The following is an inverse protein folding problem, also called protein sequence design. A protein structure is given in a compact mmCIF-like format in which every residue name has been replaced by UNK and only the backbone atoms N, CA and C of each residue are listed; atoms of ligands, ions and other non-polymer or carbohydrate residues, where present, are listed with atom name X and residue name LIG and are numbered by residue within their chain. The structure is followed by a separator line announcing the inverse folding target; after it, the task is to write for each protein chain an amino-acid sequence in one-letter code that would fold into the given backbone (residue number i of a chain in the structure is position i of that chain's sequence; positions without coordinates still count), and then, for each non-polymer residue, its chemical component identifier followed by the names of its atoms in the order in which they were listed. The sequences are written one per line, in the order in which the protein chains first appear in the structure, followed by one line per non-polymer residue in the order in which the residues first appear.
data_IF_150303627172
#
_entry.id   IF_150303627172
#
_cell.length_a   1.000
_cell.length_b   1.000
_cell.length_c   1.000
_cell.angle_alpha   90.00
_cell.angle_beta   90.00
_cell.angle_gamma   90.00
#
_symmetry.space_group_name_H-M   'P 1'
#
loop_
_entity.id
_entity.type
_entity.pdbx_description
1 polymer ?
#
# COMPACT_ATOMS: atom_id res chain seq x y z
N UNK A 1 -33.02 -22.97 19.45
CA UNK A 1 -33.12 -22.33 18.02
C UNK A 1 -32.73 -20.37 18.87
N UNK A 2 -33.83 -19.81 19.16
CA UNK A 2 -33.36 -18.57 19.83
C UNK A 2 -31.68 -18.25 19.83
N UNK A 3 -31.13 -18.84 21.13
CA UNK A 3 -30.12 -18.33 21.68
C UNK A 3 -28.53 -18.21 20.64
N UNK A 4 -28.75 -19.21 19.84
CA UNK A 4 -27.94 -19.14 18.50
C UNK A 4 -27.80 -18.22 17.74
N UNK A 5 -29.00 -17.82 16.93
CA UNK A 5 -29.40 -16.43 16.86
C UNK A 5 -28.45 -15.27 17.27
N UNK A 6 -28.98 -15.59 18.60
CA UNK A 6 -27.98 -14.33 19.88
C UNK A 6 -26.74 -14.30 19.93
N UNK A 7 -26.33 -15.40 19.99
CA UNK A 7 -24.67 -15.64 19.80
C UNK A 7 -23.87 -15.20 18.58
N UNK A 8 -24.46 -15.97 17.61
CA UNK A 8 -24.30 -15.47 16.12
C UNK A 8 -24.46 -14.06 15.87
N UNK A 9 -25.43 -13.55 16.46
CA UNK A 9 -25.45 -11.54 16.07
C UNK A 9 -24.33 -11.02 16.69
N UNK A 10 -23.63 -11.50 18.04
CA UNK A 10 -22.93 -11.32 18.89
C UNK A 10 -21.84 -11.53 18.49
N UNK A 11 -21.37 -12.38 17.63
CA UNK A 11 -20.04 -13.07 17.27
C UNK A 11 -20.08 -11.88 15.90
N UNK A 12 -20.90 -11.91 15.20
CA UNK A 12 -20.82 -11.12 13.46
C UNK A 12 -20.51 -9.34 14.38
N UNK A 13 -21.46 -8.61 15.17
CA UNK A 13 -20.69 -8.08 16.02
C UNK A 13 -19.81 -6.97 16.52
N UNK A 14 -19.20 -8.60 16.84
CA UNK A 14 -17.66 -8.60 17.49
C UNK A 14 -16.75 -8.53 16.30
N UNK A 15 -17.22 -9.46 15.66
CA UNK A 15 -15.78 -9.16 14.31
C UNK A 15 -16.50 -7.87 13.70
N UNK A 16 -17.35 -7.36 13.00
CA UNK A 16 -17.34 -6.00 12.54
C UNK A 16 -16.67 -5.05 12.92
N UNK A 17 -16.90 -4.94 14.61
CA UNK A 17 -16.21 -4.17 15.09
C UNK A 17 -14.78 -4.19 15.28
N UNK A 18 -14.28 -5.16 15.65
CA UNK A 18 -12.86 -5.68 15.39
C UNK A 18 -12.23 -5.18 13.86
N UNK A 19 -13.25 -5.45 12.56
CA UNK A 19 -12.82 -5.27 11.20
C UNK A 19 -12.55 -4.09 11.29
N UNK A 20 -13.77 -3.37 11.61
CA UNK A 20 -13.44 -1.89 11.86
C UNK A 20 -12.27 -1.21 12.49
N UNK A 21 -11.84 -1.81 13.53
CA UNK A 21 -10.74 -1.04 14.44
C UNK A 21 -9.65 -1.60 13.73
N UNK A 22 -9.26 -2.77 13.01
CA UNK A 22 -8.40 -2.75 11.85
C UNK A 22 -8.11 -1.96 11.17
N UNK A 23 -9.22 -1.71 10.12
CA UNK A 23 -9.44 -0.77 9.20
C UNK A 23 -8.79 0.69 9.36
N UNK A 24 -9.05 1.37 11.04
CA UNK A 24 -8.73 2.23 11.36
C UNK A 24 -7.12 2.62 11.83
N UNK A 25 -7.02 0.83 12.55
CA UNK A 25 -5.76 0.92 12.82
C UNK A 25 -4.29 0.98 11.70
N UNK A 26 -4.83 0.47 10.77
CA UNK A 26 -4.14 0.27 9.01
C UNK A 26 -4.00 1.56 8.37
N UNK A 27 -5.04 2.55 8.95
CA UNK A 27 -5.25 3.83 8.24
C UNK A 27 -4.09 4.91 8.76
N UNK A 28 -4.38 4.91 10.41
CA UNK A 28 -3.22 5.54 11.11
C UNK A 28 -1.79 4.77 11.38
N UNK A 29 -1.82 3.72 10.51
CA UNK A 29 -0.08 3.33 10.35
C UNK A 29 0.37 4.08 9.25
N UNK A 30 -0.97 4.24 7.91
CA UNK A 30 -0.20 4.58 7.12
C UNK A 30 0.38 6.09 7.06
N UNK A 31 -0.52 6.87 7.86
CA UNK A 31 -0.14 8.53 8.73
C UNK A 31 1.18 8.33 9.35
N UNK A 32 1.37 7.10 9.80
CA UNK A 32 2.60 7.62 10.97
C UNK A 32 3.85 6.90 11.17
N UNK A 33 4.32 5.87 10.05
CA UNK A 33 5.35 5.77 9.71
C UNK A 33 6.05 6.49 8.60
N UNK A 34 6.89 7.56 8.92
CA UNK A 34 8.07 7.54 9.55
C UNK A 34 9.13 8.90 9.86
N UNK A 35 9.05 9.33 11.44
CA UNK A 35 8.95 10.58 11.64
C UNK A 35 10.65 10.80 11.67
N UNK A 36 11.45 9.65 11.86
CA UNK A 36 12.88 9.84 12.04
C UNK A 36 13.84 9.67 11.14
N UNK A 37 13.82 8.53 9.85
CA UNK A 37 14.32 8.65 8.42
C UNK A 37 13.96 9.90 7.82
N UNK A 38 12.62 10.07 7.67
CA UNK A 38 12.63 10.92 6.65
C UNK A 38 12.70 12.57 7.10
N UNK A 39 12.89 12.76 8.74
CA UNK A 39 12.84 14.21 8.80
C UNK A 39 14.43 14.33 8.79
N UNK A 40 15.73 13.37 8.80
CA UNK A 40 16.85 13.33 8.70
C UNK A 40 16.81 13.52 7.20
N UNK A 41 16.13 12.96 6.17
CA UNK A 41 16.07 12.80 4.22
C UNK A 41 16.21 14.85 4.06
N UNK A 42 15.02 14.91 4.61
CA UNK A 42 14.53 16.26 4.41
C UNK A 42 15.16 17.74 5.02
N UNK A 43 15.68 17.28 6.03
CA UNK A 43 16.71 18.45 6.86
C UNK A 43 17.98 18.56 5.93
N UNK A 44 18.15 16.94 5.57
CA UNK A 44 19.99 16.87 4.17
C UNK A 44 19.48 17.74 2.96
N UNK A 45 18.40 17.09 2.12
CA UNK A 45 17.90 17.74 1.59
C UNK A 45 18.22 19.18 1.27
N UNK A 46 17.42 19.98 2.42
CA UNK A 46 17.45 21.76 3.01
C UNK A 46 19.12 22.14 2.61
N UNK A 47 19.71 21.06 3.80
CA UNK A 47 21.20 21.81 3.91
C UNK A 47 21.90 21.35 2.53
N UNK A 48 21.84 20.54 1.66
CA UNK A 48 22.57 20.49 0.62
C UNK A 48 21.80 21.53 -1.03
N UNK A 49 20.66 22.01 -0.43
CA UNK A 49 20.61 22.06 -1.73
C UNK A 49 21.10 23.76 -1.13
N UNK A 50 20.64 24.34 -0.07
CA UNK A 50 21.19 25.70 0.43
C UNK A 50 22.53 25.99 0.33
N UNK A 51 23.77 24.49 0.48
CA UNK A 51 25.21 25.01 0.09
C UNK A 51 25.26 24.93 -1.37
N UNK A 52 24.52 24.31 -2.16
CA UNK A 52 24.31 24.49 -3.81
C UNK A 52 24.12 25.84 -4.14
N UNK A 53 23.08 26.34 -3.99
CA UNK A 53 23.20 27.88 -4.17
C UNK A 53 23.99 29.01 -3.37
N UNK A 54 24.49 28.66 -2.40
CA UNK A 54 25.65 29.61 -1.97
C UNK A 54 26.51 29.29 -2.85
N UNK A 55 27.41 28.16 -3.18
CA UNK A 55 28.56 28.08 -4.12
C UNK A 55 28.19 28.34 -5.23
N UNK A 56 26.96 28.34 -5.90
CA UNK A 56 26.64 28.58 -7.54
C UNK A 56 26.91 30.17 -7.38
N UNK A 57 26.19 31.49 -6.58
CA UNK A 57 26.12 32.55 -6.12
C UNK A 57 27.36 32.64 -6.31
N UNK A 58 28.55 32.14 -5.53
CA UNK A 58 29.76 32.72 -5.29
C UNK A 58 30.49 32.24 -6.24
N UNK A 59 30.07 31.16 -7.69
CA UNK A 59 31.15 30.72 -8.41
C UNK A 59 30.93 31.95 -9.28
N UNK A 60 29.13 32.44 -9.97
CA UNK A 60 28.79 33.60 -10.44
C UNK A 60 29.84 35.24 -10.43
N UNK A 61 29.44 34.99 -8.88
CA UNK A 61 30.34 36.46 -8.29
C UNK A 61 31.47 36.12 -8.96
N UNK A 62 32.68 35.44 -8.59
CA UNK A 62 33.71 34.82 -9.35
C UNK A 62 33.91 35.26 -11.00
N UNK A 63 32.69 34.59 -11.79
CA UNK A 63 33.01 34.74 -13.43
C UNK A 63 32.85 36.18 -13.61
N UNK A 64 32.08 36.59 -13.04
CA UNK A 64 31.83 38.21 -12.94
C UNK A 64 33.41 39.15 -12.73
N UNK A 65 33.83 38.58 -11.64
CA UNK A 65 35.22 38.96 -11.31
C UNK A 65 36.31 38.78 -12.64
N UNK A 66 36.41 37.50 -12.43
CA UNK A 66 37.54 36.62 -13.65
C UNK A 66 36.94 38.05 -15.16
N UNK A 67 35.82 38.06 -15.59
CA UNK A 67 35.60 38.30 -16.82
C UNK A 67 36.27 39.80 -16.85
N UNK A 68 35.77 40.42 -15.86
CA UNK A 68 36.48 41.97 -16.10
C UNK A 68 37.80 42.22 -15.57
N UNK A 69 38.40 41.84 -14.86
CA UNK A 69 39.90 40.94 -15.23
C UNK A 69 39.96 41.09 -16.30
N UNK A 70 39.93 39.87 -17.20
CA UNK A 70 39.80 40.00 -18.78
C UNK A 70 39.57 40.77 -19.59
N UNK A 71 38.43 41.88 -19.43
CA UNK A 71 38.39 43.09 -20.16
C UNK A 71 39.18 44.13 -19.63
N UNK A 72 39.78 44.28 -18.63
CA UNK A 72 41.04 44.85 -18.17
C UNK A 72 42.33 44.80 -18.98
N UNK A 73 42.58 43.55 -18.94
CA UNK A 73 43.82 43.06 -19.77
C UNK A 73 43.83 42.97 -20.95
N UNK A 74 42.83 42.79 -21.45
CA UNK A 74 42.93 42.04 -22.82
C UNK A 74 41.88 43.23 -23.88
N UNK A 75 41.48 44.17 -23.29
CA UNK A 75 40.95 45.22 -24.25
C UNK A 75 41.30 46.83 -23.78
N UNK A 76 41.51 47.14 -22.64
CA UNK A 76 41.82 47.86 -22.21
C UNK A 76 43.48 48.44 -21.37
N UNK A 77 44.11 47.47 -21.71
CA UNK A 77 45.62 47.24 -21.68
C UNK A 77 46.07 47.73 -20.01
N UNK A 78 45.06 47.38 -19.41
CA UNK A 78 45.15 47.65 -17.61
C UNK A 78 45.67 46.76 -16.91
N UNK A 79 47.16 46.96 -16.07
CA UNK A 79 47.30 45.70 -15.42
C UNK A 79 46.79 45.36 -14.09
N UNK A 80 45.91 44.57 -13.93
CA UNK A 80 45.24 44.18 -12.83
C UNK A 80 45.76 44.49 -11.45
N UNK A 81 45.31 44.96 -10.06
CA UNK A 81 45.83 45.20 -8.97
C UNK A 81 46.42 43.89 -7.74
N UNK A 82 47.78 43.49 -7.59
CA UNK A 82 47.64 41.98 -6.91
C UNK A 82 46.76 42.02 -6.21
N UNK A 83 46.27 42.48 -5.46
CA UNK A 83 45.17 41.92 -4.43
C UNK A 83 43.86 41.64 -5.13
N UNK A 84 43.83 42.09 -6.05
CA UNK A 84 42.56 41.22 -7.13
C UNK A 84 42.90 40.08 -7.80
N UNK A 85 43.86 39.83 -8.02
CA UNK A 85 44.28 38.50 -8.14
C UNK A 85 45.08 37.43 -7.31
N UNK A 86 45.01 38.31 -6.26
CA UNK A 86 45.44 37.55 -4.83
C UNK A 86 44.07 36.67 -4.83
N UNK A 87 43.22 37.69 -4.59
CA UNK A 87 41.83 37.25 -3.97
C UNK A 87 40.85 36.20 -4.67
N UNK A 88 40.69 36.22 -6.26
CA UNK A 88 40.21 35.14 -7.59
C UNK A 88 40.99 34.82 -7.03
N UNK A 89 42.15 34.36 -7.11
CA UNK A 89 43.51 32.73 -6.39
C UNK A 89 42.86 31.48 -5.18
N UNK A 90 42.37 32.90 -4.45
CA UNK A 90 41.78 32.11 -2.45
C UNK A 90 40.35 32.10 -3.26
N UNK A 91 39.56 32.80 -4.38
CA UNK A 91 38.16 32.37 -4.21
C UNK A 91 38.10 31.49 -5.33
N UNK A 92 39.00 30.90 -6.08
CA UNK A 92 38.99 29.75 -7.09
C UNK A 92 39.34 28.81 -5.63
N UNK A 93 40.38 28.78 -5.27
CA UNK A 93 40.42 27.20 -4.40
C UNK A 93 39.54 27.37 -3.23
N UNK A 94 38.50 28.39 -2.65
CA UNK A 94 37.55 27.78 -1.56
C UNK A 94 36.18 27.77 -3.06
N UNK A 95 36.29 28.23 -3.99
CA UNK A 95 34.83 27.17 -4.24
C UNK A 95 35.47 26.50 -5.13
N UNK A 96 36.20 26.22 -5.33
CA UNK A 96 36.99 24.08 -5.36
C UNK A 96 36.93 23.65 -4.75
N UNK A 97 37.37 23.87 -3.14
CA UNK A 97 37.15 22.99 -2.21
C UNK A 97 35.49 22.22 -1.99
N UNK A 98 34.82 23.32 -1.91
CA UNK A 98 32.97 23.49 -1.70
C UNK A 98 32.32 22.66 -2.28
N UNK A 99 32.76 22.64 -3.74
CA UNK A 99 32.29 21.63 -5.02
C UNK A 99 32.42 20.27 -4.69
N UNK A 100 34.25 20.11 -4.22
CA UNK A 100 34.33 18.35 -3.94
C UNK A 100 33.82 18.66 -2.72
N UNK A 101 33.76 18.92 -1.62
CA UNK A 101 33.01 18.99 -0.54
C UNK A 101 31.45 18.31 -0.73
N UNK A 102 30.58 19.16 -1.55
CA UNK A 102 29.50 18.81 -1.99
C UNK A 102 29.53 17.42 -2.48
N UNK A 103 30.02 17.22 -3.74
CA UNK A 103 30.37 16.20 -4.41
C UNK A 103 30.48 14.49 -3.75
N UNK A 104 31.49 14.92 -2.81
CA UNK A 104 31.69 13.77 -1.45
C UNK A 104 30.54 13.40 -0.54
N UNK A 105 29.72 14.49 -0.43
CA UNK A 105 28.71 14.36 0.45
C UNK A 105 27.68 13.91 -0.63
N UNK A 106 26.95 14.26 -1.15
CA UNK A 106 26.05 13.88 -2.38
C UNK A 106 26.73 11.94 -2.53
N UNK A 107 27.87 11.54 -2.58
CA UNK A 107 28.20 10.44 -2.88
C UNK A 107 28.06 9.43 -1.90
N UNK A 108 28.01 9.80 -0.61
CA UNK A 108 27.97 9.46 0.68
C UNK A 108 26.30 9.04 0.93
N UNK A 109 25.65 10.13 0.97
CA UNK A 109 24.42 10.26 1.58
C UNK A 109 23.16 9.68 0.77
N UNK A 110 23.61 9.52 -1.08
CA UNK A 110 22.39 8.91 -2.02
C UNK A 110 22.57 7.82 -2.02
N UNK A 111 23.74 6.29 -1.25
CA UNK A 111 22.99 5.32 -1.19
C UNK A 111 21.96 5.31 0.28
N UNK A 112 22.00 5.76 1.13
CA UNK A 112 21.48 5.58 2.26
C UNK A 112 19.74 5.95 2.16
N UNK A 113 19.91 7.07 1.35
CA UNK A 113 18.24 8.02 0.49
C UNK A 113 17.76 6.93 -0.25
N UNK A 114 18.90 6.52 -0.63
CA UNK A 114 17.95 5.39 -1.94
C UNK A 114 17.33 4.16 -0.84
N UNK A 115 18.06 3.52 -0.47
CA UNK A 115 17.72 2.58 0.60
C UNK A 115 16.83 2.76 1.25
N UNK A 116 16.35 3.71 1.88
CA UNK A 116 15.16 4.48 2.98
C UNK A 116 14.10 4.27 1.82
N UNK A 117 14.01 5.17 0.28
CA UNK A 117 12.84 5.26 -0.47
C UNK A 117 12.65 3.65 -1.00
N UNK A 118 13.40 2.89 -1.00
CA UNK A 118 13.10 1.63 -1.53
C UNK A 118 12.15 1.08 -0.38
N UNK A 119 12.71 1.09 0.83
CA UNK A 119 11.94 0.19 1.77
C UNK A 119 10.41 1.09 2.12
N UNK A 120 10.58 2.06 1.64
CA UNK A 120 8.92 2.97 2.02
C UNK A 120 8.59 2.56 0.95
N UNK A 121 8.67 2.53 -1.02
CA UNK A 121 8.31 1.85 -2.09
C UNK A 121 7.80 0.91 -1.90
N UNK A 122 8.91 -0.20 -1.12
CA UNK A 122 8.14 -1.83 -1.04
C UNK A 122 7.02 -1.37 -0.11
N UNK A 123 6.90 -0.87 0.94
CA UNK A 123 5.76 -1.11 1.91
C UNK A 123 4.63 -0.87 1.37
N UNK A 124 4.69 0.92 0.84
CA UNK A 124 3.30 1.08 0.02
C UNK A 124 3.57 -0.06 -1.12
N UNK A 125 3.37 -0.81 -1.56
CA UNK A 125 3.26 -1.94 -2.93
C UNK A 125 2.73 -3.14 -2.03
N UNK A 126 3.50 -3.52 -1.14
CA UNK A 126 2.64 -4.48 -0.12
C UNK A 126 1.50 -4.15 0.73
N UNK A 127 1.21 -3.01 0.98
CA UNK A 127 0.25 -2.33 0.99
C UNK A 127 -1.08 -2.42 0.40
N UNK A 128 -0.59 -2.06 -0.91
CA UNK A 128 -1.38 -2.16 -2.48
C UNK A 128 -1.83 -3.29 -2.85
N UNK A 129 -1.52 -4.66 -2.51
CA UNK A 129 -1.20 -5.61 -2.95
C UNK A 129 -2.28 -6.19 -1.45
N UNK A 130 -2.22 -6.45 -0.64
CA UNK A 130 -2.96 -6.29 0.59
C UNK A 130 -4.31 -6.11 0.13
N UNK A 131 -5.10 -4.75 -0.02
CA UNK A 131 -5.89 -3.91 -0.42
C UNK A 131 -6.39 -4.67 -1.06
N UNK A 132 -5.65 -4.50 -2.89
CA UNK A 132 -6.90 -5.45 -3.70
C UNK A 132 -6.53 -6.70 -3.46
N UNK A 133 -6.01 -7.97 -2.46
CA UNK A 133 -7.08 -8.83 -1.95
C UNK A 133 -8.17 -9.12 -1.06
N UNK A 134 -7.60 -7.82 -0.10
CA UNK A 134 -8.91 -7.66 0.53
C UNK A 134 -10.05 -7.05 -0.47
N UNK A 135 -10.01 -6.68 -1.12
CA UNK A 135 -11.27 -6.21 -2.14
C UNK A 135 -11.89 -7.85 -3.04
N UNK A 136 -10.83 -8.39 -3.18
CA UNK A 136 -11.42 -9.34 -4.25
C UNK A 136 -11.94 -10.60 -2.92
N UNK A 137 -11.43 -10.67 -1.58
CA UNK A 137 -12.23 -11.41 -0.87
C UNK A 137 -13.72 -10.54 -0.20
N UNK A 138 -13.63 -10.09 0.09
CA UNK A 138 -15.04 -8.85 0.35
C UNK A 138 -16.03 -8.97 -1.05
N UNK A 139 -15.50 -8.98 -2.20
CA UNK A 139 -16.54 -9.54 -3.71
C UNK A 139 -17.12 -10.80 -3.60
N UNK A 140 -15.80 -11.95 -3.11
CA UNK A 140 -16.43 -13.13 -3.06
C UNK A 140 -17.36 -13.37 -1.78
N UNK A 141 -16.92 -12.64 -0.76
CA UNK A 141 -17.90 -12.96 0.45
C UNK A 141 -19.23 -12.33 0.25
N UNK A 142 -19.42 -10.82 -0.98
CA UNK A 142 -21.02 -10.48 -1.06
C UNK A 142 -21.57 -11.21 -1.72
N UNK A 143 -20.96 -12.22 -2.87
CA UNK A 143 -21.22 -13.06 -3.94
C UNK A 143 -21.91 -14.22 -2.98
N UNK A 144 -21.22 -14.61 -2.47
CA UNK A 144 -21.63 -15.60 -1.07
C UNK A 144 -22.87 -15.50 -0.04
N UNK A 145 -22.90 -14.53 -0.11
CA UNK A 145 -23.90 -14.03 1.01
C UNK A 145 -25.30 -13.84 -0.26
N UNK A 146 -25.40 -13.23 -1.36
CA UNK A 146 -26.61 -13.47 -2.35
C UNK A 146 -26.87 -14.95 -2.55
N UNK A 147 -26.02 -15.76 -2.83
CA UNK A 147 -26.38 -17.07 -2.92
C UNK A 147 -26.89 -17.95 -1.63
N UNK A 148 -26.59 -17.57 -0.65
CA UNK A 148 -27.19 -18.08 0.64
C UNK A 148 -28.66 -17.19 1.09
N UNK A 149 -29.04 -16.03 0.58
CA UNK A 149 -29.66 -14.94 0.52
C UNK A 149 -30.99 -16.12 -0.27
N UNK A 150 -30.39 -16.69 -1.30
CA UNK A 150 -31.24 -16.98 -2.79
C UNK A 150 -32.13 -18.63 -2.00
N UNK A 151 -31.40 -18.87 -1.29
CA UNK A 151 -31.31 -20.57 -0.72
C UNK A 151 -32.24 -19.94 -0.03
N UNK A 152 -32.20 -19.38 1.14
CA UNK A 152 -33.08 -19.06 2.40
C UNK A 152 -34.47 -18.66 1.49
N UNK A 153 -34.49 -18.18 0.68
CA UNK A 153 -35.72 -17.64 0.42
C UNK A 153 -36.72 -18.75 -0.75
N UNK A 154 -35.73 -19.97 -1.62
CA UNK A 154 -36.38 -21.19 -1.75
C UNK A 154 -36.84 -21.46 -0.40
N UNK A 155 -36.32 -22.43 0.88
CA UNK A 155 -36.66 -22.29 1.69
C UNK A 155 -38.41 -21.61 2.42
N UNK A 156 -38.31 -20.25 2.77
CA UNK A 156 -39.53 -19.90 2.97
C UNK A 156 -41.01 -19.98 1.97
N UNK A 157 -40.51 -20.12 0.95
CA UNK A 157 -41.54 -20.56 -0.37
C UNK A 157 -42.25 -22.16 -0.09
N UNK A 158 -41.15 -22.95 0.48
CA UNK A 158 -41.44 -24.27 0.67
C UNK A 158 -42.08 -24.08 2.16
N UNK A 159 -41.86 -23.60 2.79
CA UNK A 159 -42.75 -23.30 4.04
C UNK A 159 -43.77 -23.00 3.91
N UNK A 160 -44.17 -21.96 3.39
CA UNK A 160 -45.12 -21.54 3.06
C UNK A 160 -46.32 -22.45 1.97
N UNK A 161 -45.84 -23.21 1.25
CA UNK A 161 -46.84 -24.01 0.27
C UNK A 161 -47.11 -25.34 1.32
N UNK A 162 -46.15 -25.49 2.55
CA UNK A 162 -46.45 -26.69 3.48
C UNK A 162 -47.50 -26.24 4.18
N UNK A 163 -47.51 -25.04 4.65
CA UNK A 163 -48.65 -24.01 5.36
C UNK A 163 -50.10 -24.04 4.61
N UNK A 164 -50.18 -24.18 3.70
CA UNK A 164 -51.31 -24.18 2.30
C UNK A 164 -51.83 -24.98 2.42
N UNK A 165 -50.68 -26.40 2.42
CA UNK A 165 -51.28 -27.50 1.59
C UNK A 165 -51.82 -27.94 3.09
N UNK A 166 -51.45 -27.74 4.42
CA UNK A 166 -52.27 -28.14 5.65
C UNK A 166 -53.55 -27.93 5.89
N UNK A 167 -54.14 -26.84 5.72
CA UNK A 167 -55.39 -26.50 5.59
C UNK A 167 -56.43 -27.00 4.62
N UNK A 168 -56.13 -27.54 3.53
CA UNK A 168 -56.78 -28.32 2.64
C UNK A 168 -56.88 -29.60 2.75
N UNK A 169 -57.79 -30.37 3.92
CA UNK A 169 -58.51 -31.80 4.21
C UNK A 169 -58.76 -32.05 2.83
N UNK A 170 -58.56 -33.10 2.82
CA UNK A 170 -59.82 -34.50 1.29
C UNK A 170 -59.70 -34.28 -0.11
N UNK A 171 -59.10 -35.63 -0.54
CA UNK A 171 -59.92 -36.01 -1.62
C UNK A 171 -58.91 -35.69 -3.34
N UNK A 172 -58.52 -36.59 -3.41
CA UNK A 172 -58.49 -37.31 -4.82
C UNK A 172 -57.69 -36.58 -6.20
N UNK A 173 -56.84 -37.50 -6.63
CA UNK A 173 -56.73 -37.83 -8.31
C UNK A 173 -55.46 -36.96 -8.62
N UNK A 174 -55.06 -37.76 -9.54
CA UNK A 174 -53.07 -37.44 -9.79
C UNK A 174 -52.96 -36.33 -10.79
N UNK A 175 -52.01 -35.66 -9.97
CA UNK A 175 -51.36 -34.22 -10.98
C UNK A 175 -50.23 -34.46 -10.99
N UNK A 176 -49.82 -34.53 -12.47
CA UNK A 176 -48.46 -34.56 -12.70
C UNK A 176 -48.36 -33.29 -12.43
N UNK A 177 -47.67 -32.61 -11.64
CA UNK A 177 -46.70 -31.40 -11.03
C UNK A 177 -45.20 -31.08 -11.70
N UNK A 178 -44.56 -30.10 -11.78
CA UNK A 178 -43.68 -29.79 -12.20
C UNK A 178 -42.41 -29.48 -11.12
N UNK A 179 -43.16 -30.21 -10.01
CA UNK A 179 -42.46 -29.79 -8.61
C UNK A 179 -41.33 -31.23 -8.28
N UNK A 180 -41.33 -32.11 -9.29
CA UNK A 180 -40.55 -33.31 -9.08
C UNK A 180 -39.16 -32.94 -9.82
N UNK A 181 -39.26 -31.67 -10.72
CA UNK A 181 -38.29 -31.59 -11.86
C UNK A 181 -36.86 -30.65 -11.20
N UNK A 182 -37.75 -29.56 -10.12
CA UNK A 182 -36.86 -28.58 -9.63
C UNK A 182 -36.22 -28.99 -8.51
N UNK A 183 -37.02 -30.53 -7.57
CA UNK A 183 -36.57 -31.04 -6.42
C UNK A 183 -34.88 -31.72 -6.78
N UNK A 184 -35.10 -32.44 -8.24
CA UNK A 184 -34.37 -32.58 -8.67
C UNK A 184 -33.30 -32.13 -8.92
N UNK A 185 -32.83 -30.82 -9.38
CA UNK A 185 -32.48 -29.36 -9.07
C UNK A 185 -31.77 -29.33 -8.02
N UNK A 186 -32.04 -29.01 -7.06
CA UNK A 186 -31.67 -29.39 -5.34
C UNK A 186 -30.45 -30.62 -5.31
N UNK A 187 -30.96 -31.67 -6.02
CA UNK A 187 -29.79 -32.81 -5.76
C UNK A 187 -28.62 -32.98 -6.44
N UNK A 188 -28.39 -32.13 -7.59
CA UNK A 188 -27.66 -32.41 -8.33
C UNK A 188 -26.73 -30.93 -7.97
N UNK A 189 -26.77 -30.09 -7.10
CA UNK A 189 -26.19 -29.42 -6.95
C UNK A 189 -25.17 -29.75 -6.18
N UNK A 190 -24.32 -30.57 -6.38
CA UNK A 190 -23.07 -30.52 -5.26
C UNK A 190 -22.05 -29.86 -5.91
N UNK A 191 -22.05 -28.67 -4.38
CA UNK A 191 -20.59 -28.16 -3.88
C UNK A 191 -19.43 -29.09 -3.80
N UNK A 192 -18.52 -28.75 -4.87
CA UNK A 192 -17.40 -29.67 -5.09
C UNK A 192 -16.76 -29.65 -3.66
N UNK A 193 -16.74 -30.64 -2.93
CA UNK A 193 -15.64 -30.79 -1.74
C UNK A 193 -14.55 -30.90 -2.01
N UNK A 194 -14.06 -30.98 -3.12
CA UNK A 194 -12.71 -31.44 -3.83
C UNK A 194 -11.79 -29.63 -4.35
N UNK A 195 -13.17 -29.24 -4.56
CA UNK A 195 -12.41 -27.49 -4.25
C UNK A 195 -12.27 -26.89 -3.36
N UNK A 196 -12.96 -27.35 -2.28
CA UNK A 196 -13.04 -26.38 -1.42
C UNK A 196 -11.80 -27.34 -0.27
N UNK A 197 -11.56 -28.19 -0.61
CA UNK A 197 -10.37 -29.01 0.21
C UNK A 197 -9.01 -28.34 -0.45
N UNK A 198 -8.89 -28.49 -1.54
CA UNK A 198 -7.83 -28.16 -2.67
C UNK A 198 -7.47 -26.17 -1.96
N UNK A 199 -8.67 -25.36 -2.29
CA UNK A 199 -8.48 -23.82 -1.58
C UNK A 199 -7.73 -23.79 -0.16
N UNK A 200 -8.37 -24.89 0.97
CA UNK A 200 -8.17 -24.75 2.17
C UNK A 200 -6.51 -25.13 1.68
N UNK A 201 -6.29 -26.04 1.52
CA UNK A 201 -4.79 -26.18 1.69
C UNK A 201 -3.53 -25.68 1.24
N UNK A 202 -4.13 -25.05 -0.12
CA UNK A 202 -3.11 -24.13 -0.55
C UNK A 202 -3.12 -22.65 0.07
N UNK A 203 -4.17 -22.30 0.57
CA UNK A 203 -4.12 -21.02 2.36
C UNK A 203 -2.98 -21.74 3.54
N UNK A 204 -3.33 -23.31 3.56
CA UNK A 204 -2.77 -23.53 4.65
C UNK A 204 -0.99 -23.32 4.27
N UNK A 205 -0.70 -24.15 2.88
CA UNK A 205 0.51 -23.86 3.04
C UNK A 205 1.26 -22.61 2.47
N UNK A 206 0.20 -21.58 2.08
CA UNK A 206 1.09 -20.43 2.03
C UNK A 206 1.32 -19.46 3.37
N UNK A 207 0.13 -20.38 4.57
CA UNK A 207 0.67 -19.81 5.88
C UNK A 207 1.74 -20.13 6.18
N UNK A 208 1.72 -21.61 6.31
CA UNK A 208 3.76 -22.37 6.64
C UNK A 208 4.86 -21.88 5.61
N UNK A 209 4.13 -21.20 4.30
CA UNK A 209 5.62 -20.29 4.18
C UNK A 209 5.93 -19.12 4.55
N UNK A 210 4.72 -18.41 4.65
CA UNK A 210 5.25 -16.96 5.73
C UNK A 210 5.70 -17.41 7.33
N UNK A 211 5.00 -18.59 7.50
CA UNK A 211 6.07 -19.00 9.01
C UNK A 211 7.76 -20.01 8.98
N UNK A 212 8.13 -20.58 7.62
CA UNK A 212 9.09 -20.71 7.20
C UNK A 212 10.22 -19.33 6.55
N UNK A 213 9.32 -18.30 6.38
CA UNK A 213 10.38 -17.30 5.94
C UNK A 213 11.09 -17.00 7.36
N UNK A 214 12.22 -16.31 7.00
CA UNK A 214 13.67 -16.51 8.03
C UNK A 214 13.16 -15.41 9.12
N UNK A 215 12.86 -16.11 10.02
CA UNK A 215 12.78 -15.62 11.49
C UNK A 215 14.17 -14.79 12.19
N UNK A 216 14.32 -13.29 12.40
CA UNK A 216 15.18 -13.66 12.46
C UNK A 216 17.08 -14.07 12.92
N UNK A 217 17.97 -13.81 11.78
CA UNK A 217 19.41 -13.25 12.30
C UNK A 217 19.56 -12.41 12.98
N UNK A 218 19.65 -12.30 14.49
CA UNK A 218 19.77 -11.19 15.33
C UNK A 218 21.70 -11.06 15.02
#
# INVERSE_FOLDING_TARGET
MRQLYTEFMKQTKATLTGLRTQTQAVRQMASTQVPGARSYIDAGKTKLDARSQNVLTKMEELQDTVEGVKDDVLKRHISPKPQVLRAIKEDLSTVGAELQSLTKHISTVKPMWKKTWEEELQSIVEGQQFLNHQEEFLADLIEDRKAVTEVYGHVEKVISLRGASGARGARGRALKTPAVDKMLEIRGATVDPEQRVKATEASQKNRERELAGPRGRV
#
